data_IF_091715500978
#
_entry.id   IF_091715500978
#
_cell.length_a   1.000
_cell.length_b   1.000
_cell.length_c   1.000
_cell.angle_alpha   90.00
_cell.angle_beta   90.00
_cell.angle_gamma   90.00
#
_symmetry.space_group_name_H-M   'P 1'
#
loop_
_entity.id
_entity.type
_entity.pdbx_description
1 polymer ?
#
# COMPACT_ATOMS: atom_id res chain seq x y z
N UNK A 1 -6.66 -19.92 -13.84
CA UNK A 1 -6.95 -18.73 -14.24
C UNK A 1 -8.04 -18.00 -12.71
N UNK A 2 -7.67 -16.88 -12.57
CA UNK A 2 -8.02 -16.20 -10.82
C UNK A 2 -8.51 -14.92 -11.21
N UNK A 3 -9.35 -14.39 -10.36
CA UNK A 3 -10.05 -13.10 -9.88
C UNK A 3 -10.65 -13.04 -9.11
N UNK A 4 -10.24 -11.75 -8.15
CA UNK A 4 -10.99 -11.19 -7.12
C UNK A 4 -10.55 -10.14 -6.53
N UNK A 5 -11.24 -9.60 -5.17
CA UNK A 5 -11.45 -8.44 -4.93
C UNK A 5 -11.25 -8.90 -3.54
N UNK A 6 -10.81 -8.04 -2.60
CA UNK A 6 -10.51 -7.90 -0.83
C UNK A 6 -10.34 -6.48 -0.59
N UNK A 7 -10.15 -6.73 0.53
CA UNK A 7 -9.59 -5.45 1.66
C UNK A 7 -8.15 -5.71 2.22
N UNK A 8 -7.00 -4.66 1.95
CA UNK A 8 -6.10 -5.37 2.83
C UNK A 8 -6.05 -4.02 4.27
N UNK A 9 -6.11 -4.85 5.31
CA UNK A 9 -5.73 -3.95 6.65
C UNK A 9 -4.63 -3.66 6.95
N UNK A 10 -3.92 -2.52 7.22
CA UNK A 10 -2.82 -2.26 8.08
C UNK A 10 -1.62 -3.49 8.93
N UNK A 11 -0.92 -3.69 8.86
CA UNK A 11 -0.10 -4.95 9.88
C UNK A 11 0.94 -4.20 10.44
N UNK A 12 2.22 -4.09 9.41
CA UNK A 12 3.53 -3.27 9.68
C UNK A 12 2.95 -1.70 9.72
N UNK A 13 3.15 -0.86 10.36
CA UNK A 13 3.06 1.03 10.21
C UNK A 13 4.42 1.11 10.48
N UNK A 14 4.66 2.16 9.38
CA UNK A 14 5.75 3.40 9.92
C UNK A 14 5.47 4.37 10.71
N UNK A 15 6.37 4.93 11.53
CA UNK A 15 5.91 6.35 12.46
C UNK A 15 6.74 7.62 11.00
N UNK A 16 5.94 8.20 11.08
CA UNK A 16 6.29 9.42 10.70
C UNK A 16 7.19 10.11 11.91
N UNK A 17 7.96 11.09 11.55
CA UNK A 17 8.31 12.01 12.74
C UNK A 17 7.62 12.55 13.36
N UNK A 18 7.83 12.31 14.85
CA UNK A 18 6.73 13.17 15.48
C UNK A 18 5.75 14.61 15.42
N UNK A 19 4.67 14.17 16.06
CA UNK A 19 4.02 15.36 15.95
C UNK A 19 4.44 16.11 17.14
N UNK A 20 5.17 17.41 16.70
CA UNK A 20 6.15 18.17 17.77
C UNK A 20 4.79 19.39 18.33
N UNK A 21 4.44 19.26 19.37
CA UNK A 21 3.41 20.57 19.68
C UNK A 21 4.09 20.80 21.65
N UNK A 22 3.73 21.92 21.81
CA UNK A 22 4.19 22.34 23.20
C UNK A 22 2.90 22.91 23.71
N UNK A 23 2.21 21.36 25.03
CA UNK A 23 1.24 21.92 25.52
C UNK A 23 1.86 22.95 26.30
N UNK A 24 0.71 24.54 26.59
CA UNK A 24 1.08 25.10 28.11
C UNK A 24 -0.05 24.18 28.89
N UNK A 25 0.82 23.69 29.83
CA UNK A 25 -0.10 23.33 31.05
C UNK A 25 0.56 24.11 32.05
N UNK A 26 -0.18 25.61 32.96
CA UNK A 26 0.28 25.95 33.94
C UNK A 26 1.41 26.56 33.07
N UNK A 27 2.49 27.10 33.83
CA UNK A 27 4.06 27.71 34.02
C UNK A 27 4.75 27.09 32.96
N UNK A 28 4.14 25.60 32.67
CA UNK A 28 5.40 24.77 32.19
C UNK A 28 5.17 23.97 30.95
N UNK A 29 5.55 24.14 29.94
CA UNK A 29 5.80 23.59 28.74
C UNK A 29 5.67 21.95 28.58
N UNK A 30 4.28 20.82 28.47
CA UNK A 30 4.58 19.52 28.16
C UNK A 30 4.63 19.44 27.06
N UNK A 31 5.21 18.81 26.23
CA UNK A 31 5.47 17.77 24.74
C UNK A 31 4.76 16.50 24.92
N UNK A 32 3.74 16.79 24.51
CA UNK A 32 2.98 15.23 24.00
C UNK A 32 3.37 14.84 22.70
N UNK A 33 3.54 13.67 22.66
CA UNK A 33 3.66 12.72 21.40
C UNK A 33 2.61 11.96 20.99
N UNK A 34 1.81 12.43 20.09
CA UNK A 34 0.88 11.68 19.45
C UNK A 34 1.70 10.79 17.80
N UNK A 35 1.62 9.02 18.00
CA UNK A 35 2.15 8.69 17.26
C UNK A 35 0.84 8.57 16.21
N UNK A 36 1.51 8.79 15.11
CA UNK A 36 0.60 8.65 13.52
C UNK A 36 1.34 7.29 12.65
N UNK A 37 0.48 6.60 13.35
CA UNK A 37 1.33 5.13 12.60
C UNK A 37 0.42 4.39 11.20
N UNK A 38 1.03 4.97 9.73
CA UNK A 38 0.76 4.26 9.08
C UNK A 38 0.90 3.41 7.94
N UNK A 39 0.12 2.44 7.22
CA UNK A 39 0.69 1.72 5.80
C UNK A 39 -0.36 2.27 4.53
N UNK A 40 0.91 2.37 3.19
CA UNK A 40 -0.04 2.53 2.55
C UNK A 40 -0.29 1.29 1.81
N UNK A 41 0.01 0.27 2.32
CA UNK A 41 -0.65 -1.08 1.88
C UNK A 41 -2.03 -1.35 1.81
N UNK A 42 -2.77 -0.30 2.56
CA UNK A 42 -4.40 -0.51 3.33
C UNK A 42 -5.33 0.00 2.26
N UNK A 43 -6.11 -0.80 1.73
CA UNK A 43 -7.14 -0.15 1.15
C UNK A 43 -8.36 -1.65 0.07
N UNK A 44 -8.55 -1.40 -0.89
CA UNK A 44 -9.40 -2.32 -1.75
C UNK A 44 -8.32 -3.41 -2.66
N UNK A 45 -8.20 -4.46 -2.74
CA UNK A 45 -7.37 -5.00 -3.97
C UNK A 45 -7.87 -5.62 -5.54
N UNK A 46 -7.80 -5.57 -5.96
CA UNK A 46 -8.18 -6.76 -6.91
C UNK A 46 -7.34 -6.83 -8.17
N UNK A 47 -7.61 -8.36 -8.24
CA UNK A 47 -6.59 -9.18 -8.80
C UNK A 47 -7.01 -10.04 -9.93
N UNK A 48 -6.54 -10.69 -10.58
CA UNK A 48 -6.10 -11.30 -11.83
C UNK A 48 -5.09 -12.11 -11.75
N UNK A 49 -5.35 -13.24 -12.21
CA UNK A 49 -3.93 -14.45 -11.95
C UNK A 49 -3.95 -15.08 -12.95
N UNK A 50 -2.76 -16.26 -13.12
CA UNK A 50 -2.73 -17.24 -14.23
C UNK A 50 -1.95 -18.07 -13.58
N UNK A 51 -2.06 -19.50 -13.74
CA UNK A 51 -1.34 -20.37 -12.48
C UNK A 51 -1.29 -22.15 -13.47
N UNK A 52 -0.69 -22.51 -12.80
CA UNK A 52 -0.31 -23.90 -13.46
C UNK A 52 0.01 -24.98 -12.01
N UNK A 53 -0.82 -25.68 -11.93
CA UNK A 53 -0.68 -26.50 -10.94
C UNK A 53 -0.21 -27.90 -11.55
N UNK A 54 1.26 -28.60 -10.78
CA UNK A 54 1.44 -29.71 -11.54
C UNK A 54 0.69 -30.75 -10.92
N UNK A 55 1.11 -32.47 -10.98
CA UNK A 55 0.41 -33.24 -10.29
C UNK A 55 1.00 -33.71 -9.08
N UNK A 56 1.74 -33.06 -8.79
CA UNK A 56 2.43 -33.30 -7.53
C UNK A 56 2.07 -32.26 -5.98
N UNK A 57 0.61 -31.41 -6.63
CA UNK A 57 0.31 -30.70 -6.17
C UNK A 57 0.91 -29.77 -5.77
N UNK A 58 1.77 -29.17 -6.54
CA UNK A 58 3.05 -27.68 -6.21
C UNK A 58 2.24 -26.82 -7.64
N UNK A 59 2.35 -26.03 -7.67
CA UNK A 59 2.08 -24.71 -8.71
C UNK A 59 2.70 -23.31 -8.39
N UNK A 60 2.27 -22.66 -9.90
CA UNK A 60 3.72 -21.51 -10.25
C UNK A 60 2.02 -21.16 -10.34
N UNK A 61 2.17 -19.39 -9.84
CA UNK A 61 1.11 -18.53 -10.32
C UNK A 61 1.80 -17.34 -10.31
N UNK A 62 1.41 -16.55 -11.19
CA UNK A 62 1.60 -15.14 -11.75
C UNK A 62 0.28 -14.07 -11.56
N UNK A 63 0.45 -13.28 -10.56
CA UNK A 63 -0.71 -12.23 -10.33
C UNK A 63 -0.15 -10.86 -10.46
N UNK A 64 -1.23 -10.22 -11.40
CA UNK A 64 -1.52 -8.98 -11.33
C UNK A 64 -2.37 -7.91 -10.58
N UNK A 65 -2.50 -7.37 -9.98
CA UNK A 65 -3.28 -6.93 -8.63
C UNK A 65 -2.80 -5.08 -8.97
N UNK A 66 -4.41 -4.55 -8.32
CA UNK A 66 -4.29 -2.93 -8.49
C UNK A 66 -5.17 -2.80 -6.99
N UNK A 67 -4.29 -2.33 -6.10
CA UNK A 67 -4.37 -1.52 -4.89
C UNK A 67 -5.00 -0.34 -4.82
N UNK A 68 -6.18 -0.39 -4.28
CA UNK A 68 -6.84 1.26 -4.21
C UNK A 68 -6.72 1.81 -2.47
N UNK A 69 -5.84 2.35 -2.58
CA UNK A 69 -5.20 2.65 -1.25
C UNK A 69 -6.29 3.79 -0.67
N UNK A 70 -6.73 3.24 0.70
CA UNK A 70 -7.62 4.19 1.42
C UNK A 70 -6.73 4.85 2.73
N UNK A 71 -6.91 6.26 2.72
CA UNK A 71 -6.55 7.07 3.53
C UNK A 71 -6.35 6.97 5.13
N UNK A 72 -5.76 6.68 5.91
CA UNK A 72 -5.21 6.46 6.91
C UNK A 72 -4.89 7.72 7.79
N UNK A 73 -5.92 8.55 8.81
CA UNK A 73 -6.10 10.03 8.95
C UNK A 73 -6.18 10.10 10.00
N UNK A 74 -4.98 11.29 10.75
CA UNK A 74 -4.32 11.31 11.74
C UNK A 74 -4.48 13.17 12.41
N UNK A 75 -5.37 12.81 13.48
CA UNK A 75 -5.69 13.93 14.00
C UNK A 75 -5.33 14.30 15.24
N UNK A 76 -4.83 15.62 15.70
CA UNK A 76 -4.56 16.26 17.03
C UNK A 76 -4.73 17.42 17.30
N UNK A 77 -4.97 17.66 18.60
CA UNK A 77 -5.97 19.11 18.50
C UNK A 77 -4.13 19.86 19.26
N UNK A 78 -4.07 20.60 18.35
CA UNK A 78 -3.15 21.71 19.09
C UNK A 78 -3.75 23.21 19.79
N UNK A 79 -3.14 22.88 20.98
CA UNK A 79 -3.89 24.48 22.14
C UNK A 79 -5.28 24.34 22.14
N UNK A 80 -6.60 25.09 22.57
CA UNK A 80 -7.59 24.88 23.15
C UNK A 80 -8.25 24.49 21.64
N UNK A 81 -7.90 25.00 20.48
CA UNK A 81 -8.91 25.03 19.64
C UNK A 81 -8.47 24.51 18.05
N UNK A 82 -6.97 24.87 18.23
CA UNK A 82 -6.63 24.08 16.37
C UNK A 82 -6.33 22.64 16.12
N UNK A 83 -6.81 22.26 15.22
CA UNK A 83 -7.07 20.99 14.60
C UNK A 83 -5.60 20.29 13.33
N UNK A 84 -4.86 20.05 13.67
CA UNK A 84 -3.81 19.64 12.97
C UNK A 84 -4.43 18.08 12.08
N UNK A 85 -4.46 17.85 11.20
CA UNK A 85 -5.48 16.82 10.29
C UNK A 85 -3.74 16.13 9.19
N UNK A 86 -3.92 14.71 9.16
CA UNK A 86 -3.67 14.54 8.30
C UNK A 86 -3.66 12.89 7.06
N UNK A 87 -3.35 13.14 6.18
CA UNK A 87 -4.09 11.98 5.19
C UNK A 87 -3.05 11.31 4.60
N UNK A 88 -2.85 9.99 4.46
CA UNK A 88 -1.34 9.46 3.93
C UNK A 88 -2.56 8.28 3.12
N UNK A 89 -2.60 8.05 1.86
CA UNK A 89 -2.54 6.86 1.44
C UNK A 89 -1.82 6.49 -0.34
N UNK A 90 -1.76 5.02 -0.57
CA UNK A 90 -1.52 5.05 -1.90
C UNK A 90 -2.25 4.57 -2.96
N UNK A 91 -2.18 4.02 -4.30
CA UNK A 91 -2.46 3.60 -5.08
C UNK A 91 -1.71 2.65 -6.34
N UNK A 92 -1.25 1.35 -6.02
CA UNK A 92 -0.23 0.58 -6.54
C UNK A 92 -0.80 -0.15 -7.65
N UNK A 93 -0.31 -0.28 -8.93
CA UNK A 93 0.48 -1.62 -9.65
C UNK A 93 1.34 -2.13 -9.21
N UNK A 94 0.75 -3.60 -9.13
CA UNK A 94 1.56 -4.98 -8.53
C UNK A 94 1.87 -6.13 -9.40
N UNK A 95 2.57 -6.57 -9.41
CA UNK A 95 3.11 -8.48 -9.82
C UNK A 95 3.64 -9.28 -8.92
N UNK A 96 2.61 -10.17 -8.69
CA UNK A 96 3.26 -11.30 -7.58
C UNK A 96 3.72 -12.79 -8.60
N UNK A 97 4.68 -13.18 -8.88
CA UNK A 97 4.81 -14.33 -9.18
C UNK A 97 5.38 -14.85 -7.50
N UNK A 98 4.43 -16.39 -7.74
CA UNK A 98 4.34 -17.19 -6.59
C UNK A 98 4.28 -18.45 -6.64
N UNK A 99 4.73 -19.10 -5.78
CA UNK A 99 4.67 -20.65 -5.69
C UNK A 99 3.56 -21.39 -4.59
N UNK A 100 3.08 -22.41 -5.01
CA UNK A 100 1.70 -22.56 -3.96
C UNK A 100 1.54 -23.76 -4.02
N UNK A 101 1.50 -24.70 -2.67
CA UNK A 101 0.71 -26.01 -2.69
C UNK A 101 -0.75 -26.04 -2.19
N UNK A 102 -1.42 -27.01 -3.07
CA UNK A 102 -2.69 -27.45 -3.36
C UNK A 102 -3.10 -28.63 -2.99
N UNK A 103 -4.11 -28.63 -1.68
CA UNK A 103 -4.16 -30.46 -1.05
C UNK A 103 -5.81 -30.13 -1.00
N UNK A 104 -6.34 -31.39 -2.26
CA UNK A 104 -7.60 -31.44 -1.80
C UNK A 104 -7.64 -32.00 -0.68
N UNK A 105 -8.87 -31.48 -0.09
CA UNK A 105 -9.27 -32.26 0.62
C UNK A 105 -10.90 -32.94 -0.12
N UNK A 106 -11.74 -33.34 1.32
CA UNK A 106 -13.03 -33.97 0.90
C UNK A 106 -14.15 -33.07 0.10
N UNK A 107 -14.17 -31.53 0.73
CA UNK A 107 -14.96 -30.99 0.17
C UNK A 107 -14.90 -29.57 0.07
N UNK A 108 -13.62 -29.53 -0.12
CA UNK A 108 -12.86 -28.13 -0.26
C UNK A 108 -11.31 -28.42 -0.45
N UNK A 109 -10.40 -27.46 -1.25
CA UNK A 109 -9.01 -27.68 -1.26
C UNK A 109 -8.48 -26.41 -0.38
N UNK A 110 -7.03 -26.76 0.11
CA UNK A 110 -6.53 -25.70 0.85
C UNK A 110 -5.04 -25.15 -0.52
N UNK A 111 -5.28 -24.11 -0.37
CA UNK A 111 -4.24 -23.33 -0.95
C UNK A 111 -2.69 -23.13 -0.24
N UNK A 112 -1.90 -23.19 -0.19
CA UNK A 112 -0.86 -22.20 0.65
C UNK A 112 0.43 -21.68 -0.24
N UNK A 113 0.70 -20.31 -0.10
CA UNK A 113 1.07 -19.68 -1.72
C UNK A 113 1.93 -18.59 -1.10
N UNK A 114 3.27 -18.65 -1.37
CA UNK A 114 4.48 -17.80 -1.01
C UNK A 114 5.24 -17.34 -2.33
N UNK A 115 5.09 -15.76 -2.41
CA UNK A 115 6.05 -15.04 -3.61
C UNK A 115 6.46 -13.99 -3.38
N UNK A 116 6.91 -12.94 -4.51
CA UNK A 116 7.61 -11.95 -4.71
C UNK A 116 6.85 -11.01 -4.87
N UNK A 117 6.36 -9.70 -4.38
CA UNK A 117 6.09 -8.92 -4.53
C UNK A 117 6.47 -7.59 -5.10
N UNK A 118 5.95 -7.09 -6.65
CA UNK A 118 6.58 -6.05 -7.30
C UNK A 118 5.92 -4.80 -7.59
N UNK A 119 5.78 -3.70 -7.56
CA UNK A 119 5.03 -2.91 -8.07
C UNK A 119 5.16 -1.42 -8.51
N UNK A 120 4.58 -0.49 -9.00
CA UNK A 120 4.91 0.95 -8.60
C UNK A 120 3.31 1.42 -8.62
N UNK A 121 3.80 2.77 -8.79
CA UNK A 121 2.09 4.01 -8.33
C UNK A 121 2.89 4.73 -7.36
N UNK A 122 1.40 5.80 -6.85
CA UNK A 122 1.41 6.89 -6.27
C UNK A 122 1.23 6.75 -5.09
N UNK A 123 1.77 7.36 -3.94
CA UNK A 123 1.40 7.97 -2.59
C UNK A 123 1.17 9.35 -2.52
N UNK A 124 0.17 9.74 -1.46
CA UNK A 124 -0.29 10.95 -1.50
C UNK A 124 -0.55 11.54 -0.10
N UNK A 125 0.25 12.64 0.28
CA UNK A 125 0.27 12.89 1.81
C UNK A 125 -0.50 14.32 1.82
N UNK A 126 -1.31 14.53 2.52
CA UNK A 126 -1.97 15.29 2.75
C UNK A 126 -2.00 16.28 3.83
N UNK A 127 -1.66 17.50 4.38
CA UNK A 127 -1.93 18.18 5.69
C UNK A 127 -2.72 19.21 5.78
N UNK A 128 -3.60 19.71 6.65
CA UNK A 128 -4.11 20.39 7.07
C UNK A 128 -4.19 20.92 8.30
N UNK A 129 -3.96 22.47 8.69
CA UNK A 129 -4.46 22.77 9.87
C UNK A 129 -5.66 23.84 9.65
N UNK A 130 -6.63 23.68 10.46
CA UNK A 130 -7.52 24.93 10.91
C UNK A 130 -7.07 25.64 12.38
N UNK A 131 -7.31 26.96 12.50
CA UNK A 131 -6.86 27.44 14.20
C UNK A 131 -8.54 28.01 14.16
N UNK A 132 -8.53 28.24 15.47
CA UNK A 132 -9.50 28.65 16.38
C UNK A 132 -10.85 28.89 15.25
N UNK A 133 -11.84 27.89 16.02
CA UNK A 133 -13.16 28.62 15.30
C UNK A 133 -13.56 28.13 13.80
N UNK A 134 -12.70 27.38 13.49
CA UNK A 134 -12.75 27.36 11.90
C UNK A 134 -11.76 27.76 10.95
N UNK A 135 -11.31 28.78 11.49
CA UNK A 135 -10.35 29.48 10.38
C UNK A 135 -9.01 28.62 9.81
N UNK A 136 -9.38 28.89 8.57
CA UNK A 136 -8.24 27.87 7.92
C UNK A 136 -7.14 28.63 8.16
N UNK A 137 -5.95 27.22 8.47
CA UNK A 137 -4.44 28.00 8.46
C UNK A 137 -3.39 27.56 7.58
N UNK A 138 -3.32 26.37 7.60
CA UNK A 138 -2.64 25.40 5.86
C UNK A 138 -2.83 24.42 5.29
N UNK A 139 -2.90 24.44 4.15
CA UNK A 139 -3.32 23.11 3.63
C UNK A 139 -2.36 23.05 2.64
N UNK A 140 -1.49 21.52 3.07
CA UNK A 140 -0.47 21.06 2.35
C UNK A 140 -1.00 19.41 1.30
N UNK A 141 -0.35 19.31 -0.13
CA UNK A 141 -0.74 18.39 -0.78
C UNK A 141 0.42 17.77 -0.95
N UNK A 142 0.78 16.46 -0.97
CA UNK A 142 2.13 16.22 -2.09
C UNK A 142 1.84 14.67 -2.42
N UNK A 143 2.33 14.37 -3.64
CA UNK A 143 2.23 13.52 -4.46
C UNK A 143 3.50 12.79 -4.40
N UNK A 144 3.90 11.63 -4.18
CA UNK A 144 4.96 10.75 -4.47
C UNK A 144 5.10 9.81 -5.28
N UNK A 145 6.16 9.36 -6.47
CA UNK A 145 6.20 8.64 -7.81
C UNK A 145 7.42 8.31 -8.44
N UNK A 146 7.50 8.09 -9.43
CA UNK A 146 8.21 7.26 -10.30
C UNK A 146 9.37 6.15 -9.32
N UNK A 147 8.45 5.84 -8.34
CA UNK A 147 9.52 4.48 -7.57
C UNK A 147 9.03 3.01 -7.51
N UNK A 148 9.56 2.26 -6.99
CA UNK A 148 9.29 1.13 -6.79
C UNK A 148 8.44 0.63 -5.74
N UNK A 149 7.58 -0.11 -5.83
CA UNK A 149 7.13 -1.18 -4.00
C UNK A 149 7.74 -2.62 -4.23
N UNK A 150 8.44 -2.71 -3.08
CA UNK A 150 8.71 -4.30 -3.47
C UNK A 150 8.34 -5.11 -1.82
N UNK A 151 8.32 -6.04 -2.03
CA UNK A 151 7.86 -6.89 -0.68
C UNK A 151 8.04 -8.17 -0.93
N UNK A 152 7.03 -9.35 -0.32
CA UNK A 152 6.48 -10.66 -0.18
C UNK A 152 5.42 -11.22 0.38
N UNK A 153 4.57 -12.21 -0.26
CA UNK A 153 3.51 -11.74 -0.04
C UNK A 153 3.48 -13.38 0.10
N UNK A 154 2.52 -13.73 1.57
CA UNK A 154 2.67 -15.30 1.51
C UNK A 154 0.63 -15.23 2.24
N UNK A 155 -0.05 -16.84 1.22
CA UNK A 155 -1.43 -16.75 1.67
C UNK A 155 -1.78 -17.92 1.85
N UNK A 156 -3.11 -17.97 2.66
CA UNK A 156 -3.73 -19.45 2.73
C UNK A 156 -5.04 -19.10 1.99
N UNK A 157 -5.56 -20.14 1.08
CA UNK A 157 -6.67 -20.03 0.73
C UNK A 157 -7.56 -21.52 1.03
N UNK A 158 -8.77 -21.05 0.97
CA UNK A 158 -9.66 -22.32 0.92
C UNK A 158 -10.68 -21.75 -0.36
N UNK A 159 -10.31 -23.31 -1.07
CA UNK A 159 -11.25 -23.51 -2.15
C UNK A 159 -12.23 -24.51 -2.03
N UNK A 160 -13.64 -23.79 -2.56
CA UNK A 160 -14.62 -24.48 -2.85
C UNK A 160 -14.87 -24.92 -4.31
N UNK A 161 -15.25 -26.20 -5.07
CA UNK A 161 -15.38 -26.55 -5.59
C UNK A 161 -17.07 -26.20 -6.67
N UNK A 162 -17.60 -25.11 -7.18
CA UNK A 162 -19.10 -24.90 -7.59
C UNK A 162 -18.97 -26.09 -8.63
N UNK A 163 -18.18 -26.40 -9.60
CA UNK A 163 -18.41 -27.60 -10.47
C UNK A 163 -16.88 -27.78 -11.13
N UNK A 164 -17.10 -28.59 -12.40
CA UNK A 164 -15.28 -29.09 -12.53
C UNK A 164 -14.68 -28.54 -13.22
N UNK A 165 -15.02 -26.96 -13.33
CA UNK A 165 -14.15 -26.37 -14.07
C UNK A 165 -13.84 -25.14 -12.95
N UNK A 166 -14.71 -24.19 -12.18
CA UNK A 166 -14.89 -23.46 -11.53
C UNK A 166 -14.97 -23.58 -9.77
N UNK A 167 -14.29 -22.81 -9.12
CA UNK A 167 -14.22 -23.15 -7.59
C UNK A 167 -14.22 -21.29 -7.21
N UNK A 168 -15.28 -21.26 -6.24
CA UNK A 168 -15.00 -20.24 -5.34
C UNK A 168 -13.98 -20.38 -4.38
N UNK A 169 -13.35 -18.97 -3.86
CA UNK A 169 -12.27 -19.31 -2.98
C UNK A 169 -12.20 -17.93 -1.74
N UNK A 170 -11.80 -17.79 -0.97
CA UNK A 170 -11.39 -17.26 0.26
C UNK A 170 -9.92 -17.65 0.35
N UNK A 171 -9.43 -16.19 0.71
CA UNK A 171 -8.10 -15.94 1.00
C UNK A 171 -8.05 -14.94 1.56
N UNK A 172 -6.91 -15.56 2.57
CA UNK A 172 -5.93 -14.38 3.84
C UNK A 172 -4.48 -14.74 3.37
N UNK A 173 -3.93 -13.25 3.52
CA UNK A 173 -2.57 -13.02 2.97
C UNK A 173 -2.09 -12.25 4.00
N UNK A 174 -0.95 -12.21 4.44
CA UNK A 174 -0.01 -11.59 4.68
C UNK A 174 1.08 -10.62 3.54
N UNK A 175 1.02 -9.27 3.48
CA UNK A 175 1.89 -8.80 2.60
C UNK A 175 2.95 -8.27 3.51
N UNK A 176 4.29 -8.45 3.24
CA UNK A 176 5.41 -7.23 4.10
C UNK A 176 5.73 -6.95 2.90
N UNK A 177 5.75 -5.52 2.66
CA UNK A 177 6.05 -4.39 1.36
C UNK A 177 6.54 -3.37 2.08
N UNK A 178 7.67 -2.45 1.30
CA UNK A 178 7.59 -1.31 1.23
C UNK A 178 7.54 -0.26 0.09
N UNK A 179 6.90 0.92 -0.10
CA UNK A 179 7.44 1.88 -1.21
C UNK A 179 8.78 2.73 -1.28
N UNK A 180 8.81 2.67 -1.98
CA UNK A 180 10.31 3.98 -2.11
C UNK A 180 10.31 5.03 -3.04
N UNK A 181 9.34 5.83 -3.24
CA UNK A 181 9.55 7.18 -3.90
C UNK A 181 10.73 7.15 -4.33
N UNK A 182 10.91 8.00 -5.88
CA UNK A 182 12.23 8.82 -6.75
C UNK A 182 11.86 10.28 -6.73
N UNK A 183 10.35 10.30 -6.31
CA UNK A 183 10.00 12.08 -6.97
C UNK A 183 9.21 12.06 -5.93
N UNK A 184 9.24 13.24 -5.74
CA UNK A 184 8.00 13.97 -4.75
C UNK A 184 7.32 14.91 -5.37
N UNK A 185 6.67 15.69 -5.60
CA UNK A 185 5.73 17.33 -5.74
C UNK A 185 4.75 17.72 -5.33
N UNK A 186 4.80 18.92 -4.77
CA UNK A 186 3.94 19.67 -4.34
C UNK A 186 2.77 19.80 -4.93
N UNK A 187 1.59 19.38 -4.66
CA UNK A 187 0.49 19.26 -5.49
C UNK A 187 -0.83 20.76 -5.08
N UNK A 188 -0.36 21.22 -4.01
CA UNK A 188 -1.23 22.36 -3.49
C UNK A 188 -0.35 22.79 -2.00
N UNK A 189 -0.16 24.24 -2.20
CA UNK A 189 0.25 24.94 -1.03
C UNK A 189 -1.01 25.69 -0.99
N UNK A 190 -1.68 26.40 0.57
CA UNK A 190 -2.67 27.17 0.75
C UNK A 190 -2.33 27.79 2.08
N UNK A 191 -2.09 29.25 2.14
CA UNK A 191 -2.01 29.83 3.64
C UNK A 191 -2.96 30.56 3.85
N UNK A 192 -3.54 30.71 4.96
CA UNK A 192 -4.63 31.26 5.40
C UNK A 192 -5.94 31.40 3.88
N UNK A 193 -5.98 32.06 3.09
CA UNK A 193 -6.76 32.50 2.48
C UNK A 193 -6.15 31.86 0.57
N UNK A 194 -4.67 32.47 0.72
CA UNK A 194 -3.86 32.73 -0.31
C UNK A 194 -3.44 31.21 -1.05
N UNK A 195 -3.98 31.01 -1.87
CA UNK A 195 -2.91 29.57 -2.49
C UNK A 195 -1.73 30.17 -3.52
N UNK A 196 -0.63 29.70 -3.03
CA UNK A 196 0.73 29.74 -3.29
C UNK A 196 1.13 28.52 -3.95
N UNK A 197 0.24 27.90 -5.01
CA UNK A 197 0.77 26.23 -5.28
C UNK A 197 1.50 27.00 -6.57
N UNK A 198 1.00 28.22 -7.70
CA UNK A 198 1.29 28.13 -8.72
C UNK A 198 2.59 29.09 -8.75
N UNK A 199 3.06 29.66 -7.57
CA UNK A 199 3.95 30.78 -7.38
C UNK A 199 5.46 30.03 -6.29
N UNK A 200 5.68 28.62 -6.11
CA UNK A 200 6.34 27.87 -5.32
C UNK A 200 7.77 27.80 -6.39
N UNK A 201 8.99 27.89 -6.01
CA UNK A 201 10.07 27.95 -7.18
C UNK A 201 9.94 26.46 -7.15
N UNK A 202 10.96 25.78 -8.31
CA UNK A 202 10.98 24.47 -8.89
C UNK A 202 11.50 23.52 -7.44
N UNK A 203 12.90 23.99 -6.64
CA UNK A 203 13.02 23.87 -5.20
C UNK A 203 11.98 23.36 -4.39
N UNK A 204 11.27 24.27 -3.84
CA UNK A 204 9.96 23.80 -3.17
C UNK A 204 8.86 23.25 -3.67
N UNK A 205 8.79 23.30 -4.72
CA UNK A 205 7.71 22.34 -5.34
C UNK A 205 7.78 20.62 -6.13
N UNK A 206 9.23 20.60 -5.93
CA UNK A 206 10.01 19.43 -6.55
C UNK A 206 10.72 18.24 -5.71
N UNK A 207 10.76 17.27 -5.44
CA UNK A 207 11.89 16.72 -4.87
C UNK A 207 11.96 15.31 -5.61
N UNK A 208 13.76 15.14 -5.63
CA UNK A 208 14.13 13.91 -5.84
C UNK A 208 14.92 13.16 -5.29
N UNK A 209 14.83 11.84 -4.58
CA UNK A 209 15.13 10.98 -4.32
C UNK A 209 16.18 10.25 -4.19
N UNK A 210 17.13 10.06 -3.96
CA UNK A 210 18.64 9.25 -4.14
C UNK A 210 19.23 9.25 -2.85
N UNK A 211 19.75 8.01 -2.89
CA UNK A 211 20.56 6.95 -2.11
C UNK A 211 21.90 7.64 -1.30
N UNK A 212 22.29 9.25 -1.96
CA UNK A 212 23.31 10.13 -1.42
C UNK A 212 22.76 11.51 -1.99
N UNK A 213 23.01 12.55 -1.63
CA UNK A 213 22.98 13.82 -1.22
C UNK A 213 24.46 14.81 -1.17
N UNK A 214 25.21 14.76 -2.56
CA UNK A 214 25.98 15.22 -2.56
C UNK A 214 26.42 17.02 -2.16
N UNK A 215 25.14 17.56 -2.85
CA UNK A 215 24.64 18.79 -2.53
C UNK A 215 24.13 19.50 -1.22
N UNK A 216 23.79 20.32 -0.82
CA UNK A 216 23.26 20.81 0.12
C UNK A 216 22.77 22.08 0.15
N UNK A 217 22.61 22.85 -1.83
CA UNK A 217 22.87 23.41 -1.95
C UNK A 217 22.16 23.35 -3.06
N UNK A 218 20.84 23.99 -3.77
CA UNK A 218 20.46 23.58 -5.38
C UNK A 218 19.58 24.84 -5.24
N UNK A 219 19.95 25.33 -6.62
CA UNK A 219 19.13 26.88 -7.19
C UNK A 219 18.27 26.76 -7.11
N UNK A 220 17.28 28.05 -7.09
CA UNK A 220 15.42 27.90 -7.26
C UNK A 220 14.86 27.14 -8.51
N UNK A 221 15.69 26.90 -9.48
CA UNK A 221 15.49 26.30 -10.92
C UNK A 221 15.68 24.81 -10.96
N UNK A 222 16.34 24.19 -9.64
CA UNK A 222 16.31 22.48 -9.91
C UNK A 222 15.38 21.91 -8.42
N UNK A 223 14.84 20.53 -8.95
CA UNK A 223 14.68 20.07 -7.74
C UNK A 223 15.33 19.84 -6.21
N UNK A 224 14.65 19.50 -5.73
CA UNK A 224 14.75 19.63 -3.88
C UNK A 224 15.70 17.94 -3.77
N UNK A 225 17.02 17.91 -3.09
CA UNK A 225 17.32 16.52 -3.38
C UNK A 225 17.44 15.71 -1.90
N UNK A 226 16.54 15.27 -1.73
CA UNK A 226 16.66 14.16 -0.63
C UNK A 226 17.00 12.64 -0.65
N UNK A 227 17.65 12.44 0.56
CA UNK A 227 17.98 10.94 1.09
C UNK A 227 16.52 9.99 0.96
N UNK A 228 16.49 8.91 0.15
CA UNK A 228 15.74 7.85 -0.44
C UNK A 228 14.89 7.56 0.99
N UNK A 229 13.59 7.27 1.58
CA UNK A 229 12.99 7.09 2.29
C UNK A 229 12.27 5.69 1.70
N UNK A 230 11.95 4.94 3.03
CA UNK A 230 11.13 3.78 2.79
C UNK A 230 9.44 4.14 3.43
N UNK A 231 8.52 4.17 2.66
CA UNK A 231 7.34 3.92 3.25
C UNK A 231 6.57 2.82 3.78
N UNK A 232 6.13 2.35 4.45
CA UNK A 232 5.55 1.38 5.11
C UNK A 232 4.74 0.58 4.39
N UNK A 233 4.20 -0.25 3.31
CA UNK A 233 2.97 -0.81 2.91
C UNK A 233 2.84 -2.38 3.08
N UNK A 234 3.24 -2.85 4.04
CA UNK A 234 2.48 -4.04 4.89
C UNK A 234 1.41 -4.36 5.27
N UNK A 235 0.77 -5.34 4.73
CA UNK A 235 -0.82 -5.31 5.49
C UNK A 235 -1.26 -6.88 5.64
N UNK A 236 -2.49 -7.30 6.26
CA UNK A 236 -3.08 -8.31 6.25
C UNK A 236 -4.30 -8.30 5.36
N UNK A 237 -4.38 -9.09 4.09
CA UNK A 237 -5.42 -8.53 3.49
C UNK A 237 -6.56 -10.16 3.40
N UNK A 238 -7.58 -9.75 3.61
CA UNK A 238 -9.30 -10.83 2.80
C UNK A 238 -9.53 -10.55 1.80
N UNK A 239 -9.42 -11.61 0.47
CA UNK A 239 -10.12 -11.66 -0.43
C UNK A 239 -11.17 -12.69 -0.81
N UNK A 240 -12.23 -12.09 -1.51
CA UNK A 240 -12.92 -13.45 -2.34
C UNK A 240 -12.58 -13.14 -3.57
N UNK A 241 -13.08 -14.79 -4.29
CA UNK A 241 -12.57 -14.65 -5.80
C UNK A 241 -13.04 -15.80 -6.34
N UNK A 242 -13.41 -15.94 -7.62
CA UNK A 242 -13.32 -17.29 -8.66
C UNK A 242 -12.03 -17.73 -9.00
N UNK A 243 -11.94 -19.19 -9.20
CA UNK A 243 -10.45 -19.38 -9.81
C UNK A 243 -11.41 -20.88 -11.14
N UNK A 244 -11.01 -20.09 -12.17
CA UNK A 244 -11.48 -21.04 -13.48
C UNK A 244 -10.32 -22.34 -13.84
N UNK A 245 -10.48 -23.29 -14.16
CA UNK A 245 -9.35 -24.04 -14.47
C UNK A 245 -9.97 -24.43 -16.34
N UNK A 246 -8.85 -24.05 -17.14
CA UNK A 246 -8.93 -24.01 -18.51
C UNK A 246 -8.41 -25.61 -18.86
N UNK A 247 -7.51 -26.04 -18.56
CA UNK A 247 -7.49 -27.43 -18.82
C UNK A 247 -7.26 -28.19 -17.41
N UNK A 248 -8.06 -29.93 -17.90
CA UNK A 248 -7.77 -31.01 -17.14
C UNK A 248 -7.00 -31.38 -18.13
N UNK A 249 -5.75 -32.11 -17.57
CA UNK A 249 -5.27 -33.43 -18.03
C UNK A 249 -5.88 -34.80 -17.51
N UNK A 250 -6.74 -35.46 -18.33
CA UNK A 250 -7.24 -36.09 -18.12
C UNK A 250 -6.14 -37.50 -17.56
N UNK A 251 -6.38 -38.02 -16.88
CA UNK A 251 -6.01 -39.41 -16.07
C UNK A 251 -5.97 -40.51 -16.64
N UNK A 252 -5.21 -40.79 -17.83
CA UNK A 252 -5.70 -42.18 -18.92
C UNK A 252 -5.70 -42.95 -17.63
N UNK A 253 -7.01 -43.91 -17.54
CA UNK A 253 -7.64 -44.80 -17.30
C UNK A 253 -6.11 -45.68 -17.67
N UNK A 254 -5.10 -46.18 -16.58
CA UNK A 254 -4.70 -47.55 -16.82
C UNK A 254 -5.23 -48.69 -17.14
N UNK A 255 -5.72 -49.24 -18.05
CA UNK A 255 -6.14 -50.94 -18.52
C UNK A 255 -5.88 -51.68 -17.12
N UNK A 256 -6.76 -51.72 -16.79
CA UNK A 256 -6.72 -53.10 -15.78
C UNK A 256 -6.51 -54.21 -17.01
N UNK A 257 -5.09 -54.74 -17.65
CA UNK A 257 -5.21 -55.92 -17.96
C UNK A 257 -5.32 -57.34 -17.09
N UNK A 258 -6.73 -57.69 -17.08
CA UNK A 258 -6.71 -59.43 -16.47
C UNK A 258 -5.97 -60.33 -15.93
#
# INVERSE_FOLDING_TARGET
MTASTGYNFSAEKSNFDNFYYNKLVGAFYTQNKDRFEYSVGKGVNFNLGIGYTTKQDIGFELEGSYLMGMKTIGKTDYFVSDVFKKEIWGCFYRINPSIYLLRPLKKLSLKLSIGGLMGFGKMYLNQSVTYNEGMPGFQYENEFSGGYYLGFEAGISVLYPINNQLNLFVDVNWINAYFSPMRGRVTKFVSGEHDYTDILDVWDREFTYSNSVDKMFNTPEEPANMLRENFAASSIGLQVGIQWSLWHKEKNKEEKVD
#
